data_IF_733233102269
#
_entry.id   IF_733233102269
#
_cell.length_a   1.000
_cell.length_b   1.000
_cell.length_c   1.000
_cell.angle_alpha   90.00
_cell.angle_beta   90.00
_cell.angle_gamma   90.00
#
_symmetry.space_group_name_H-M   'P 1'
#
loop_
_entity.id
_entity.type
_entity.pdbx_description
1 polymer ?
#
# COMPACT_ATOMS: atom_id res chain seq x y z
N UNK A 1 16.90 -1.58 15.38
CA UNK A 1 16.68 -0.57 15.31
C UNK A 1 17.31 -0.18 13.91
N UNK A 2 16.04 -0.03 12.99
CA UNK A 2 16.73 -0.17 11.59
C UNK A 2 16.25 1.31 10.90
N UNK A 3 17.36 2.35 10.86
CA UNK A 3 17.28 3.45 10.38
C UNK A 3 17.18 3.68 8.34
N UNK A 4 15.85 3.09 7.62
CA UNK A 4 15.90 3.22 6.78
C UNK A 4 14.72 3.90 6.40
N UNK A 5 14.46 5.09 6.14
CA UNK A 5 13.97 6.47 6.18
C UNK A 5 15.01 7.32 4.24
N UNK A 6 15.70 6.45 3.47
CA UNK A 6 16.16 6.71 2.72
C UNK A 6 15.28 7.02 1.53
N UNK A 7 14.22 7.72 1.80
CA UNK A 7 13.72 7.96 0.24
C UNK A 7 15.26 9.09 -0.44
N UNK A 8 16.36 8.91 -0.81
CA UNK A 8 17.51 9.19 -1.43
C UNK A 8 17.12 10.69 -1.99
N UNK A 9 17.02 11.67 -0.99
CA UNK A 9 16.64 12.92 -1.17
C UNK A 9 17.63 13.44 -2.37
N UNK A 10 18.68 13.02 -2.50
CA UNK A 10 19.61 12.81 -4.42
C UNK A 10 18.24 12.81 -5.58
N UNK A 11 17.37 11.61 -5.23
CA UNK A 11 16.19 11.16 -6.32
C UNK A 11 15.80 12.87 -6.69
N UNK A 12 15.58 13.55 -5.94
CA UNK A 12 14.74 14.58 -5.73
C UNK A 12 15.92 16.20 -6.36
N UNK A 13 16.74 16.19 -6.50
CA UNK A 13 17.82 17.23 -6.81
C UNK A 13 18.05 17.58 -8.18
N UNK A 14 17.80 16.41 -8.75
CA UNK A 14 17.89 16.83 -10.51
C UNK A 14 16.42 17.67 -10.84
N UNK A 15 16.80 18.86 -11.54
CA UNK A 15 16.06 19.27 -12.40
C UNK A 15 15.40 19.11 -13.60
N UNK A 16 15.44 17.81 -13.54
CA UNK A 16 14.28 17.16 -14.79
C UNK A 16 13.20 16.49 -14.06
N UNK A 17 13.53 15.99 -12.84
CA UNK A 17 12.78 15.17 -12.22
C UNK A 17 10.87 16.06 -11.59
N UNK A 18 11.53 17.71 -11.30
CA UNK A 18 10.64 18.65 -11.09
C UNK A 18 10.00 18.97 -11.92
N UNK A 19 10.51 19.23 -13.59
CA UNK A 19 10.46 19.61 -15.05
C UNK A 19 8.86 18.44 -15.12
N UNK A 20 9.43 17.40 -15.28
CA UNK A 20 8.67 15.98 -15.14
C UNK A 20 7.23 15.75 -14.22
N UNK A 21 7.31 16.07 -13.39
CA UNK A 21 6.77 16.25 -12.00
C UNK A 21 5.91 17.26 -11.96
N UNK A 22 6.06 18.74 -12.76
CA UNK A 22 4.97 19.53 -13.07
C UNK A 22 4.57 19.28 -14.42
N UNK A 23 5.14 19.08 -15.63
CA UNK A 23 4.34 18.45 -16.64
C UNK A 23 3.30 17.27 -16.97
N UNK A 24 3.89 16.22 -15.57
CA UNK A 24 2.66 15.59 -15.04
C UNK A 24 1.48 15.70 -14.87
N UNK A 25 1.71 16.77 -13.52
CA UNK A 25 0.85 17.10 -12.56
C UNK A 25 -0.42 17.69 -13.46
N UNK A 26 0.72 18.63 -14.05
CA UNK A 26 -0.37 19.99 -15.63
C UNK A 26 -0.82 19.15 -16.55
N UNK A 27 -0.33 17.54 -17.19
CA UNK A 27 -1.35 16.89 -18.24
C UNK A 27 -2.09 16.21 -17.77
N UNK A 28 -2.32 15.80 -16.23
CA UNK A 28 -2.98 14.90 -15.29
C UNK A 28 -4.01 16.43 -15.08
N UNK A 29 -3.66 17.22 -14.77
CA UNK A 29 -4.65 18.47 -13.87
C UNK A 29 -5.63 18.93 -15.53
N UNK A 30 -5.14 18.95 -16.96
CA UNK A 30 -5.85 19.28 -17.94
C UNK A 30 -6.91 18.45 -18.64
N UNK A 31 -6.11 16.84 -18.37
CA UNK A 31 -7.13 15.59 -19.05
C UNK A 31 -7.97 15.14 -17.91
N UNK A 32 -7.46 15.50 -16.39
CA UNK A 32 -8.65 14.92 -15.24
C UNK A 32 -10.24 16.36 -16.02
N UNK A 33 -11.05 15.54 -15.36
CA UNK A 33 -12.82 16.27 -15.55
C UNK A 33 -12.41 17.10 -14.08
N UNK A 34 -13.79 16.93 -13.60
CA UNK A 34 -14.09 17.92 -12.61
C UNK A 34 -13.60 17.47 -10.92
N UNK A 35 -13.14 16.49 -11.03
CA UNK A 35 -12.46 15.66 -10.09
C UNK A 35 -11.12 16.37 -9.33
N UNK A 36 -11.38 16.39 -7.61
CA UNK A 36 -9.91 16.88 -7.20
C UNK A 36 -9.36 15.46 -6.67
N UNK A 37 -7.63 15.74 -6.12
CA UNK A 37 -7.11 14.68 -5.97
C UNK A 37 -6.00 15.41 -5.02
N UNK A 38 -6.02 14.67 -3.78
CA UNK A 38 -4.23 14.83 -2.88
C UNK A 38 -3.80 14.16 -3.23
N UNK A 39 -1.92 14.70 -3.34
CA UNK A 39 -0.92 14.39 -2.78
C UNK A 39 -0.15 14.50 -1.45
N UNK A 40 -0.07 13.15 -0.77
CA UNK A 40 0.47 13.76 0.58
C UNK A 40 2.23 13.24 0.29
N UNK A 41 3.07 14.40 0.52
CA UNK A 41 4.36 13.65 0.40
C UNK A 41 5.22 13.10 2.21
N UNK A 42 5.34 12.18 2.24
CA UNK A 42 5.77 12.31 3.57
C UNK A 42 7.14 11.94 3.56
N UNK A 43 8.01 12.92 3.59
CA UNK A 43 9.37 12.87 3.53
C UNK A 43 9.94 13.50 4.74
N UNK A 44 11.10 13.39 5.49
CA UNK A 44 11.40 14.00 6.49
C UNK A 44 12.83 14.71 6.21
N UNK A 45 12.42 16.36 7.06
CA UNK A 45 13.24 17.35 6.80
C UNK A 45 13.33 17.98 8.30
N UNK A 46 14.28 18.81 8.44
CA UNK A 46 14.41 19.56 10.09
C UNK A 46 13.31 20.57 10.27
N UNK A 47 12.87 20.36 10.95
CA UNK A 47 11.59 21.33 11.08
C UNK A 47 11.66 22.02 12.85
N UNK A 48 10.87 23.20 12.75
CA UNK A 48 10.98 23.97 13.58
C UNK A 48 9.22 23.35 14.10
N UNK A 49 8.77 22.54 15.05
CA UNK A 49 6.87 22.30 15.37
C UNK A 49 6.15 22.76 14.08
N UNK A 50 4.90 22.14 14.32
CA UNK A 50 3.84 22.72 13.37
C UNK A 50 3.81 24.38 12.83
N UNK A 51 3.34 24.93 11.64
CA UNK A 51 2.90 25.73 11.25
C UNK A 51 1.02 26.42 12.12
N UNK A 52 1.12 27.35 13.03
CA UNK A 52 0.44 28.07 12.90
C UNK A 52 -0.84 27.88 12.32
N UNK A 53 -0.76 28.07 10.89
CA UNK A 53 -1.88 27.77 9.91
C UNK A 53 -2.21 26.22 10.01
N UNK A 54 -1.37 25.57 10.10
CA UNK A 54 -2.39 23.86 10.04
C UNK A 54 -2.84 23.74 11.56
N UNK A 55 -2.33 24.05 12.63
CA UNK A 55 -3.24 24.19 13.84
C UNK A 55 -4.28 24.47 13.69
N UNK A 56 -4.15 26.11 13.39
CA UNK A 56 -5.89 26.56 13.42
C UNK A 56 -6.46 26.03 12.48
N UNK A 57 -6.24 25.63 11.49
CA UNK A 57 -6.95 24.71 10.28
C UNK A 57 -7.65 23.61 10.87
N UNK A 58 -7.09 22.93 11.28
CA UNK A 58 -7.67 21.85 12.39
C UNK A 58 -8.42 22.11 13.36
N UNK A 59 -8.16 22.74 14.60
CA UNK A 59 -8.79 23.34 15.36
C UNK A 59 -10.26 24.24 15.33
N UNK A 60 -10.38 24.91 13.98
CA UNK A 60 -11.28 25.31 13.32
C UNK A 60 -12.51 24.62 12.90
N UNK A 61 -12.12 23.68 12.03
CA UNK A 61 -12.76 22.64 11.37
C UNK A 61 -13.48 21.13 13.07
N UNK A 62 -12.19 21.05 13.69
CA UNK A 62 -12.70 20.14 14.75
C UNK A 62 -14.01 21.21 15.81
N UNK A 63 -13.90 22.23 16.05
CA UNK A 63 -15.11 23.38 16.35
C UNK A 63 -16.22 23.47 15.65
N UNK A 64 -15.98 23.62 13.87
CA UNK A 64 -17.70 23.61 13.78
C UNK A 64 -18.08 22.09 13.72
N UNK A 65 -17.19 21.03 13.26
CA UNK A 65 -17.32 19.97 13.74
C UNK A 65 -18.72 19.44 14.75
N UNK A 66 -18.06 19.72 16.03
CA UNK A 66 -18.38 19.53 17.26
C UNK A 66 -19.98 20.64 17.34
N UNK A 67 -20.02 21.50 17.13
CA UNK A 67 -21.21 22.44 16.70
C UNK A 67 -22.06 21.82 16.05
N UNK A 68 -21.47 21.27 14.59
CA UNK A 68 -23.11 20.51 14.08
C UNK A 68 -23.36 19.51 15.25
N UNK A 69 -22.69 18.71 15.26
CA UNK A 69 -23.19 17.30 16.13
C UNK A 69 -23.65 17.97 17.72
N UNK A 70 -23.20 18.67 17.63
CA UNK A 70 -24.20 19.13 19.22
C UNK A 70 -25.86 19.68 18.63
N UNK A 71 -25.70 20.51 17.63
CA UNK A 71 -27.14 20.72 17.01
C UNK A 71 -27.86 19.64 16.10
N UNK A 72 -26.94 18.99 15.65
CA UNK A 72 -27.77 17.76 15.65
C UNK A 72 -28.59 16.67 16.38
N UNK A 73 -27.97 16.80 17.82
CA UNK A 73 -28.62 16.09 18.27
C UNK A 73 -30.01 17.14 19.12
N UNK A 74 -29.82 18.21 18.90
CA UNK A 74 -30.99 19.11 19.71
C UNK A 74 -32.04 18.76 18.63
N UNK A 75 -31.56 18.73 17.12
CA UNK A 75 -32.56 18.38 16.21
C UNK A 75 -33.43 17.09 16.28
N UNK A 76 -32.15 16.32 16.46
CA UNK A 76 -33.49 14.94 16.75
C UNK A 76 -34.08 14.89 17.84
N UNK A 77 -33.77 15.67 19.16
CA UNK A 77 -34.89 15.78 20.66
C UNK A 77 -35.84 16.51 20.15
N UNK A 78 -35.87 17.42 19.24
CA UNK A 78 -36.71 18.43 19.02
C UNK A 78 -37.95 17.96 18.16
N UNK A 79 -37.17 17.06 17.07
CA UNK A 79 -38.16 16.19 16.65
C UNK A 79 -38.90 15.20 17.21
N UNK A 80 -38.41 14.42 17.64
CA UNK A 80 -38.92 13.04 18.61
C UNK A 80 -39.81 13.45 19.39
N UNK A 81 -39.84 14.52 19.79
CA UNK A 81 -40.66 15.24 20.47
C UNK A 81 -41.79 15.98 19.75
N UNK A 82 -42.15 16.78 19.41
CA UNK A 82 -42.85 17.18 18.32
C UNK A 82 -43.80 15.68 17.77
N UNK A 83 -42.65 15.07 16.71
CA UNK A 83 -43.76 13.94 16.59
C UNK A 83 -44.51 12.69 17.74
N UNK A 84 -43.99 12.96 18.74
CA UNK A 84 -44.14 12.33 19.94
C UNK A 84 -45.73 12.89 20.23
N UNK A 85 -45.89 14.47 19.84
CA UNK A 85 -47.83 14.57 19.97
C UNK A 85 -48.65 14.68 19.05
N UNK A 86 -48.04 13.92 18.10
CA UNK A 86 -48.88 13.63 16.89
C UNK A 86 -48.84 15.02 16.03
N UNK A 87 -47.69 15.79 15.74
CA UNK A 87 -47.68 16.92 14.27
C UNK A 87 -46.57 16.83 13.87
N UNK A 88 -46.14 17.20 12.63
CA UNK A 88 -45.11 16.91 11.66
C UNK A 88 -43.78 18.50 12.16
N UNK A 89 -43.21 18.13 12.45
CA UNK A 89 -41.95 19.86 12.89
C UNK A 89 -42.16 20.07 11.53
N UNK A 90 -42.13 21.60 11.89
CA UNK A 90 -41.74 22.43 10.47
C UNK A 90 -40.06 22.58 10.69
N UNK A 91 -39.94 23.69 9.72
CA UNK A 91 -38.23 23.87 9.74
C UNK A 91 -37.81 24.51 10.41
N UNK A 92 -38.71 25.56 11.23
CA UNK A 92 -38.85 26.49 12.16
C UNK A 92 -38.33 25.96 13.25
N UNK A 93 -39.02 24.95 13.97
CA UNK A 93 -39.21 24.62 15.19
C UNK A 93 -37.82 23.36 15.31
N UNK A 94 -37.35 22.80 14.22
CA UNK A 94 -36.34 21.91 14.37
C UNK A 94 -34.90 22.85 14.35
N UNK A 95 -34.42 24.11 13.75
CA UNK A 95 -33.71 25.13 13.21
C UNK A 95 -33.77 26.21 14.22
N UNK A 96 -33.25 26.84 15.47
CA UNK A 96 -33.76 28.00 15.98
C UNK A 96 -32.42 29.00 15.42
N UNK A 97 -32.78 30.24 15.98
CA UNK A 97 -32.10 31.01 15.12
C UNK A 97 -30.47 31.37 15.95
N UNK A 98 -30.99 30.87 17.15
CA UNK A 98 -29.70 30.50 18.22
C UNK A 98 -28.41 29.55 17.32
N UNK A 99 -29.33 28.25 16.80
CA UNK A 99 -27.95 27.41 16.33
C UNK A 99 -27.55 28.08 15.12
N UNK A 100 -28.18 28.69 14.46
CA UNK A 100 -27.91 29.26 12.91
C UNK A 100 -27.01 30.66 13.59
N UNK A 101 -27.12 31.09 14.65
CA UNK A 101 -25.63 31.96 15.01
C UNK A 101 -24.70 31.51 15.18
N UNK A 102 -24.64 29.86 16.07
CA UNK A 102 -23.56 29.50 16.24
C UNK A 102 -23.02 29.05 15.04
N UNK A 103 -23.88 28.24 14.04
CA UNK A 103 -23.03 27.95 12.82
C UNK A 103 -22.34 28.99 12.01
N UNK A 104 -23.05 30.41 11.88
CA UNK A 104 -22.42 31.40 11.62
C UNK A 104 -21.53 31.90 11.75
N UNK A 105 -21.29 32.01 13.27
CA UNK A 105 -19.92 31.90 13.66
C UNK A 105 -18.34 31.22 13.23
N UNK A 106 -19.32 29.71 13.27
CA UNK A 106 -18.08 28.79 13.27
C UNK A 106 -17.51 28.88 11.22
N UNK A 107 -18.64 29.38 10.67
CA UNK A 107 -18.36 29.64 9.20
C UNK A 107 -17.39 30.98 9.07
N UNK A 108 -17.76 31.56 9.85
CA UNK A 108 -16.82 32.89 9.86
C UNK A 108 -15.13 32.83 9.79
N UNK A 109 -15.29 31.87 11.26
CA UNK A 109 -13.90 31.55 11.56
C UNK A 109 -13.08 30.70 10.65
N UNK A 110 -14.20 30.11 9.98
CA UNK A 110 -13.08 29.07 8.70
C UNK A 110 -12.58 29.80 7.51
N UNK A 111 -13.16 31.25 7.55
CA UNK A 111 -12.75 32.44 6.49
C UNK A 111 -11.11 32.47 6.38
N UNK A 112 -10.47 32.36 5.08
CA UNK A 112 -9.21 32.56 5.23
C UNK A 112 -8.50 33.45 4.16
N UNK A 113 -7.85 34.58 4.30
CA UNK A 113 -6.89 34.81 3.54
C UNK A 113 -5.74 34.79 2.42
N UNK A 114 -5.64 33.43 2.66
CA UNK A 114 -4.62 33.15 1.79
C UNK A 114 -4.84 31.59 1.36
N UNK A 115 -3.98 30.72 0.19
CA UNK A 115 -4.31 29.99 -0.03
C UNK A 115 -3.75 28.64 0.93
N UNK A 116 -4.19 27.50 0.87
CA UNK A 116 -4.44 25.85 1.67
C UNK A 116 -2.36 25.84 1.48
N UNK A 117 -1.84 25.97 2.65
CA UNK A 117 -0.41 25.76 2.92
C UNK A 117 0.53 24.51 2.26
N UNK A 118 1.30 24.87 1.74
CA UNK A 118 1.85 23.13 0.68
C UNK A 118 2.81 22.15 2.12
N UNK A 119 2.85 22.86 3.01
CA UNK A 119 3.93 22.44 4.34
C UNK A 119 3.18 22.26 5.63
N UNK A 120 3.16 21.33 5.87
CA UNK A 120 2.61 21.12 7.61
C UNK A 120 3.34 21.98 9.07
N UNK A 121 4.15 21.74 8.61
CA UNK A 121 5.45 22.57 9.69
C UNK A 121 6.15 23.45 9.49
N UNK A 122 7.06 24.15 10.40
CA UNK A 122 7.88 25.25 10.04
C UNK A 122 8.98 24.80 9.45
N UNK A 123 10.05 24.65 8.23
CA UNK A 123 10.72 24.16 7.70
C UNK A 123 12.10 24.65 7.90
N UNK A 124 13.23 24.00 9.04
CA UNK A 124 14.22 25.27 9.55
C UNK A 124 15.22 26.03 7.98
N UNK A 125 15.61 24.82 7.36
CA UNK A 125 16.34 25.83 5.87
C UNK A 125 15.23 25.61 4.99
N UNK A 126 14.03 26.11 4.92
CA UNK A 126 12.88 26.03 3.73
C UNK A 126 13.24 26.59 2.45
N UNK A 127 14.13 27.56 2.20
CA UNK A 127 15.04 28.12 0.89
C UNK A 127 15.57 27.17 0.34
N UNK A 128 16.09 26.64 0.87
CA UNK A 128 17.41 25.25 0.49
C UNK A 128 16.73 23.72 0.71
N UNK A 129 15.35 23.63 0.90
CA UNK A 129 15.07 22.68 1.20
C UNK A 129 14.56 22.08 -0.08
N UNK A 130 14.82 20.65 -0.64
CA UNK A 130 14.89 20.14 -2.10
C UNK A 130 12.78 19.93 -2.59
N UNK A 131 12.66 19.36 -1.72
CA UNK A 131 11.18 19.07 -1.82
C UNK A 131 10.30 20.42 -2.13
N UNK A 132 10.51 21.57 -1.14
CA UNK A 132 10.02 22.94 -1.17
C UNK A 132 9.96 23.83 -2.64
N UNK A 133 11.37 23.44 -2.62
CA UNK A 133 11.98 24.20 -3.93
C UNK A 133 11.43 23.93 -5.10
N UNK A 134 11.55 22.36 -5.09
CA UNK A 134 10.75 21.48 -5.91
C UNK A 134 9.26 21.97 -6.41
N UNK A 135 8.51 21.98 -5.36
CA UNK A 135 6.71 22.32 -5.13
C UNK A 135 6.87 24.01 -5.84
N UNK A 136 7.68 24.76 -5.34
CA UNK A 136 7.67 26.13 -6.21
C UNK A 136 8.26 26.08 -7.59
N UNK A 137 9.41 25.61 -7.88
CA UNK A 137 9.62 25.35 -9.12
C UNK A 137 8.82 24.50 -9.86
N UNK A 138 7.63 24.15 -9.73
CA UNK A 138 6.14 23.62 -9.89
C UNK A 138 5.03 24.23 -10.02
N UNK A 139 4.94 25.23 -9.86
CA UNK A 139 3.77 26.63 -9.31
C UNK A 139 2.74 25.38 -8.74
N UNK A 140 3.00 24.36 -7.83
CA UNK A 140 2.16 23.68 -7.03
C UNK A 140 1.39 24.37 -5.65
N UNK A 141 0.72 25.60 -6.01
CA UNK A 141 0.65 26.71 -5.08
C UNK A 141 -0.94 26.08 -3.86
N UNK A 142 -1.57 24.96 -4.54
CA UNK A 142 -2.90 24.64 -3.98
C UNK A 142 -4.10 25.79 -4.43
N UNK A 143 -3.87 26.38 -5.51
CA UNK A 143 -4.67 27.39 -6.05
C UNK A 143 -5.87 26.88 -6.26
N UNK A 144 -7.18 27.32 -6.55
CA UNK A 144 -8.42 26.76 -6.79
C UNK A 144 -8.75 26.26 -7.71
N UNK A 145 -8.20 26.71 -9.18
CA UNK A 145 -7.70 25.73 -10.14
C UNK A 145 -7.00 24.24 -10.37
N UNK A 146 -6.14 24.34 -9.22
CA UNK A 146 -5.33 22.90 -8.99
C UNK A 146 -5.81 21.85 -8.85
N UNK A 147 -6.28 20.83 -9.73
CA UNK A 147 -7.09 20.00 -9.46
C UNK A 147 -5.93 18.86 -8.78
N UNK A 148 -5.10 18.93 -8.16
CA UNK A 148 -4.28 18.07 -7.59
C UNK A 148 -3.28 18.74 -6.71
N UNK A 149 -3.86 18.95 -5.52
CA UNK A 149 -2.94 19.52 -3.87
C UNK A 149 -2.05 18.67 -3.30
N UNK A 150 -0.87 19.13 -3.34
CA UNK A 150 0.36 19.03 -2.55
C UNK A 150 0.02 19.41 -1.31
N UNK A 151 0.59 18.50 -0.15
CA UNK A 151 0.61 18.55 1.12
C UNK A 151 1.96 17.91 1.60
N UNK A 152 3.11 18.55 2.06
CA UNK A 152 4.29 18.28 2.43
C UNK A 152 4.26 17.94 3.82
N UNK A 153 4.38 16.63 4.60
CA UNK A 153 4.67 16.62 6.05
C UNK A 153 5.80 15.91 6.55
N UNK A 154 6.84 16.85 6.59
CA UNK A 154 8.00 16.23 7.03
C UNK A 154 8.21 16.42 8.74
N UNK A 155 7.27 15.60 9.08
CA UNK A 155 7.45 14.56 10.09
C UNK A 155 6.91 13.08 10.16
N UNK A 156 7.49 11.88 10.74
CA UNK A 156 6.62 10.62 11.01
C UNK A 156 5.00 10.86 11.74
N UNK A 157 4.53 9.81 10.79
CA UNK A 157 3.31 9.84 11.23
C UNK A 157 2.84 9.06 12.54
N UNK A 158 2.44 9.79 13.53
CA UNK A 158 1.96 9.20 14.77
C UNK A 158 0.76 9.43 15.16
N UNK A 159 -0.08 8.28 16.14
CA UNK A 159 -1.13 8.80 16.55
C UNK A 159 -1.63 9.74 17.34
N UNK A 160 0.07 10.38 17.80
CA UNK A 160 0.14 11.35 18.49
C UNK A 160 -0.15 13.35 18.19
N UNK A 161 0.16 12.98 16.75
CA UNK A 161 0.15 13.66 15.94
C UNK A 161 -1.42 15.17 15.82
N UNK A 162 -1.24 16.51 16.38
CA UNK A 162 -2.37 17.12 16.19
C UNK A 162 -2.98 17.28 14.89
N UNK A 163 -2.58 16.61 13.88
CA UNK A 163 -3.17 17.32 12.69
C UNK A 163 -3.88 15.95 12.52
N UNK A 164 -3.41 14.55 11.49
CA UNK A 164 -4.07 13.57 11.22
C UNK A 164 -4.44 12.36 12.43
N UNK A 165 -3.53 12.57 13.68
CA UNK A 165 -4.01 11.60 14.85
C UNK A 165 -4.31 10.24 13.95
N UNK A 166 -3.29 9.68 13.32
CA UNK A 166 -3.15 8.11 12.93
C UNK A 166 -2.09 7.63 12.83
N UNK A 167 -1.62 6.34 13.20
CA UNK A 167 -0.55 6.29 13.26
C UNK A 167 -0.01 5.54 11.63
N UNK A 168 1.16 5.73 11.04
CA UNK A 168 1.93 5.44 9.85
C UNK A 168 0.88 4.34 9.02
N UNK A 169 0.69 2.75 9.68
CA UNK A 169 -0.06 1.78 8.29
C UNK A 169 -1.54 1.88 8.60
N UNK A 170 -2.10 3.09 9.38
CA UNK A 170 -3.17 3.18 9.60
C UNK A 170 -3.75 4.76 8.13
N UNK A 171 -2.76 5.21 8.23
CA UNK A 171 -2.46 6.51 6.95
C UNK A 171 -2.08 5.61 6.07
N UNK A 172 -1.35 4.94 5.69
CA UNK A 172 -0.92 3.80 4.38
C UNK A 172 -2.42 3.23 3.91
N UNK A 173 -3.17 2.50 5.06
CA UNK A 173 -4.41 1.78 4.59
C UNK A 173 -5.49 2.51 3.70
N UNK A 174 -5.36 3.86 4.88
CA UNK A 174 -5.98 5.09 4.06
C UNK A 174 -5.88 6.20 2.41
N UNK A 175 -4.62 5.53 2.40
CA UNK A 175 -4.36 5.74 0.81
C UNK A 175 -4.93 4.84 0.13
N UNK A 176 -4.88 5.52 -1.20
CA UNK A 176 -5.65 4.57 -2.56
C UNK A 176 -4.13 4.13 -3.21
N UNK A 177 -2.92 5.13 -3.21
CA UNK A 177 -1.91 4.75 -4.30
C UNK A 177 -0.84 4.88 -3.75
N UNK A 178 0.29 3.78 -3.35
CA UNK A 178 1.58 4.30 -2.59
C UNK A 178 2.53 4.82 -3.99
N UNK A 179 3.43 5.65 -4.01
CA UNK A 179 4.14 5.90 -5.26
C UNK A 179 5.90 5.73 -4.76
N UNK A 180 6.43 5.64 -5.04
CA UNK A 180 7.72 5.30 -4.77
C UNK A 180 8.74 4.57 -5.97
N UNK A 181 9.02 6.11 -7.03
CA UNK A 181 9.75 5.90 -8.25
C UNK A 181 11.21 6.33 -7.86
N UNK A 182 12.03 5.06 -6.83
CA UNK A 182 13.08 5.22 -6.57
C UNK A 182 14.37 5.02 -7.66
N UNK A 183 15.41 6.06 -7.71
CA UNK A 183 16.47 5.43 -8.79
C UNK A 183 16.83 4.40 -7.52
N UNK A 184 17.48 4.52 -6.32
CA UNK A 184 18.30 3.32 -6.12
C UNK A 184 17.43 2.97 -4.55
N UNK A 185 16.94 2.00 -4.76
CA UNK A 185 16.53 1.29 -2.97
C UNK A 185 17.00 -0.51 -3.73
N UNK A 186 17.65 -0.54 -3.00
CA UNK A 186 18.01 -2.14 -3.28
C UNK A 186 16.93 -3.39 -2.64
N UNK A 187 15.84 -3.13 -2.12
CA UNK A 187 15.18 -3.95 -2.06
C UNK A 187 13.43 -3.29 -1.90
N UNK A 188 13.41 -2.07 -1.44
CA UNK A 188 11.73 -2.01 -1.62
C UNK A 188 10.79 -2.11 -0.59
N UNK A 189 11.51 -1.37 1.08
CA UNK A 189 10.27 -1.86 1.96
C UNK A 189 8.81 -1.35 2.06
N UNK A 190 8.95 -0.20 1.66
CA UNK A 190 7.74 0.57 1.80
C UNK A 190 6.92 0.36 0.73
N UNK A 191 7.28 -0.47 -0.86
CA UNK A 191 5.98 -0.50 -1.62
C UNK A 191 5.84 -2.49 -1.32
N UNK A 192 6.56 -2.67 -0.97
CA UNK A 192 6.27 -4.20 -0.05
C UNK A 192 4.95 -3.83 1.18
N UNK A 193 5.55 -3.75 1.53
CA UNK A 193 4.62 -2.98 2.86
C UNK A 193 3.20 -2.33 2.56
N UNK A 194 3.49 -1.82 1.63
CA UNK A 194 1.94 -1.00 0.79
C UNK A 194 1.45 -2.40 0.17
N UNK A 195 2.10 -3.27 -0.15
CA UNK A 195 1.89 -4.98 -0.97
C UNK A 195 0.84 -5.36 -0.12
N UNK A 196 1.50 -6.06 1.13
CA UNK A 196 1.05 -6.74 2.18
C UNK A 196 -0.38 -6.04 3.14
N UNK A 197 -0.24 -4.47 2.87
CA UNK A 197 -1.54 -3.46 3.30
C UNK A 197 -2.58 -3.89 2.19
N UNK A 198 -2.56 -3.92 1.32
CA UNK A 198 -3.48 -4.20 -0.08
C UNK A 198 -3.57 -2.82 -0.50
N UNK A 199 -2.38 -2.26 -0.84
CA UNK A 199 -2.74 -0.90 -1.29
C UNK A 199 -1.31 -1.18 -2.47
N UNK A 200 -2.61 -1.14 -3.69
CA UNK A 200 -1.70 -0.50 -5.10
C UNK A 200 -0.29 0.46 -4.96
N UNK A 201 0.90 0.36 -5.51
CA UNK A 201 2.21 0.94 -5.51
C UNK A 201 2.71 0.71 -7.04
N UNK A 202 3.61 1.87 -7.20
CA UNK A 202 4.09 2.46 -8.07
C UNK A 202 5.81 2.46 -7.84
N UNK A 203 6.54 1.58 -8.30
CA UNK A 203 7.74 1.49 -8.24
C UNK A 203 8.44 1.30 -9.62
N UNK A 204 9.96 1.09 -9.12
CA UNK A 204 10.95 0.95 -10.61
C UNK A 204 11.44 -0.54 -11.25
N UNK A 205 11.62 -0.40 -11.92
CA UNK A 205 12.21 -1.89 -12.55
C UNK A 205 13.98 -2.46 -12.22
N UNK A 206 14.26 -2.21 -10.96
CA UNK A 206 14.90 -2.20 -10.14
C UNK A 206 14.21 -3.63 -8.91
N UNK A 207 12.91 -3.73 -9.33
CA UNK A 207 11.88 -4.67 -8.60
C UNK A 207 10.65 -5.26 -9.33
N UNK A 208 10.41 -6.54 -9.28
CA UNK A 208 9.79 -7.61 -10.38
C UNK A 208 8.51 -7.56 -10.51
N UNK A 209 8.03 -7.73 -11.93
CA UNK A 209 6.78 -7.26 -12.34
C UNK A 209 5.35 -8.02 -11.80
N UNK A 210 4.24 -7.86 -11.12
CA UNK A 210 2.83 -7.75 -11.46
C UNK A 210 1.74 -7.03 -11.51
N UNK A 211 1.91 -5.96 -13.10
CA UNK A 211 0.87 -5.09 -12.90
C UNK A 211 -0.42 -5.82 -12.82
N UNK A 212 -0.79 -6.81 -13.09
CA UNK A 212 -2.57 -6.99 -12.92
C UNK A 212 -2.66 -7.15 -11.56
N UNK A 213 -2.25 -7.14 -10.63
CA UNK A 213 -2.03 -7.23 -9.17
C UNK A 213 -2.39 -5.71 -8.36
N UNK A 214 -1.82 -4.49 -8.99
CA UNK A 214 -1.66 -3.06 -8.77
C UNK A 214 -0.27 -3.14 -8.12
N UNK A 215 1.01 -3.44 -9.19
CA UNK A 215 2.38 -2.78 -8.90
C UNK A 215 2.54 -2.92 -10.22
N UNK A 216 2.66 -1.19 -10.34
CA UNK A 216 3.21 -0.55 -11.47
C UNK A 216 4.37 -0.44 -11.57
N UNK A 217 5.01 -0.78 -12.64
CA UNK A 217 6.85 -1.08 -12.49
C UNK A 217 7.31 0.13 -13.56
N UNK A 218 7.69 1.15 -13.27
CA UNK A 218 8.47 2.34 -13.96
C UNK A 218 9.58 1.90 -14.68
N UNK A 219 10.21 2.11 -15.84
CA UNK A 219 11.11 1.49 -16.10
C UNK A 219 11.91 3.06 -16.33
N UNK A 220 13.59 2.97 -15.20
CA UNK A 220 14.47 3.98 -14.84
C UNK A 220 15.71 3.58 -15.38
N UNK A 221 15.54 2.52 -16.23
CA UNK A 221 17.04 1.98 -16.54
C UNK A 221 17.34 1.61 -18.31
N UNK A 222 16.13 1.25 -18.21
CA UNK A 222 16.46 1.08 -20.61
C UNK A 222 15.70 2.84 -21.20
N UNK A 223 15.35 3.84 -20.26
CA UNK A 223 14.38 5.03 -20.89
C UNK A 223 15.29 5.79 -20.18
N UNK A 224 15.09 7.17 -21.04
CA UNK A 224 15.62 8.69 -20.79
C UNK A 224 14.33 9.35 -19.64
N UNK A 225 15.35 10.28 -18.67
CA UNK A 225 14.65 10.35 -17.58
C UNK A 225 13.32 10.83 -17.75
N UNK A 226 13.34 11.92 -18.85
CA UNK A 226 11.80 12.37 -19.33
C UNK A 226 10.83 11.14 -19.46
N UNK A 227 11.12 10.44 -20.21
CA UNK A 227 10.40 8.92 -20.40
C UNK A 227 9.68 8.14 -19.23
N UNK A 228 10.49 7.99 -18.56
CA UNK A 228 10.29 7.89 -17.16
C UNK A 228 9.22 7.99 -16.48
N UNK A 229 9.21 9.82 -16.38
CA UNK A 229 8.42 10.59 -15.97
C UNK A 229 7.23 10.44 -16.39
N UNK A 230 7.10 10.53 -18.11
CA UNK A 230 6.32 10.62 -18.78
C UNK A 230 5.20 8.96 -18.34
N UNK A 231 5.70 7.94 -18.17
CA UNK A 231 5.21 6.59 -17.69
C UNK A 231 4.32 6.83 -16.61
N UNK A 232 5.38 7.40 -15.43
CA UNK A 232 4.86 7.61 -14.34
C UNK A 232 3.63 8.33 -14.01
N UNK A 233 3.77 9.10 -14.93
CA UNK A 233 2.43 10.09 -15.19
C UNK A 233 1.28 9.82 -15.46
N UNK A 234 1.29 8.63 -16.74
CA UNK A 234 0.58 8.03 -17.29
C UNK A 234 0.11 6.53 -16.64
N UNK A 235 0.46 6.03 -15.30
CA UNK A 235 -0.29 5.31 -14.55
C UNK A 235 -0.99 5.71 -13.74
N UNK A 236 -0.32 6.82 -12.94
CA UNK A 236 -1.07 7.84 -12.04
C UNK A 236 -2.46 8.27 -12.81
N UNK A 237 -2.09 8.61 -13.58
CA UNK A 237 -2.97 9.43 -14.87
C UNK A 237 -4.96 8.38 -14.94
N UNK A 238 -3.97 7.19 -15.66
CA UNK A 238 -5.00 5.92 -15.99
C UNK A 238 -5.39 5.19 -14.23
N UNK A 239 -4.80 5.19 -13.13
CA UNK A 239 -5.20 5.27 -12.00
C UNK A 239 -6.61 5.53 -11.79
N UNK A 240 -6.41 7.26 -11.75
CA UNK A 240 -7.22 8.13 -11.68
C UNK A 240 -8.65 7.83 -12.61
N UNK A 241 -8.87 6.91 -13.29
CA UNK A 241 -9.97 6.93 -14.81
C UNK A 241 -10.51 5.30 -13.77
N UNK A 242 -10.08 4.64 -12.87
CA UNK A 242 -10.83 4.06 -12.11
C UNK A 242 -12.15 4.04 -11.59
N UNK A 243 -12.85 3.41 -11.58
CA UNK A 243 -14.32 2.98 -10.93
C UNK A 243 -13.77 2.88 -9.46
N UNK A 244 -14.46 3.28 -8.05
CA UNK A 244 -14.59 2.68 -6.62
C UNK A 244 -14.42 1.23 -6.76
N UNK A 245 -15.59 0.56 -7.42
CA UNK A 245 -15.51 -1.04 -7.94
C UNK A 245 -14.31 -1.16 -8.45
N UNK A 246 -13.74 -1.02 -9.77
CA UNK A 246 -12.20 -1.72 -10.01
C UNK A 246 -11.11 -0.97 -9.18
N UNK A 247 -11.01 0.07 -8.25
CA UNK A 247 -10.04 0.11 -7.20
C UNK A 247 -10.13 -1.00 -5.80
N UNK A 248 -11.59 -0.93 -5.46
CA UNK A 248 -11.62 -2.11 -4.46
C UNK A 248 -11.27 -3.96 -4.84
N UNK A 249 -11.56 -4.09 -6.39
CA UNK A 249 -10.66 -4.93 -6.85
C UNK A 249 -9.94 -5.25 -6.87
N UNK A 250 -8.80 -4.33 -7.70
CA UNK A 250 -7.03 -4.24 -7.59
C UNK A 250 -6.80 -4.13 -5.99
N UNK A 251 -7.17 -3.71 -5.21
CA UNK A 251 -7.14 -3.62 -3.98
C UNK A 251 -7.24 -5.11 -3.26
N UNK A 252 -7.93 -5.89 -3.88
CA UNK A 252 -8.20 -7.24 -2.83
C UNK A 252 -6.82 -8.29 -3.80
N UNK A 253 -6.57 -7.75 -4.92
CA UNK A 253 -5.69 -8.55 -6.21
C UNK A 253 -4.20 -7.92 -5.14
N UNK A 254 -4.13 -7.24 -4.71
CA UNK A 254 -2.62 -6.31 -4.10
C UNK A 254 -2.52 -7.30 -3.03
N UNK A 255 -3.45 -7.67 -2.39
CA UNK A 255 -3.32 -7.92 -0.95
C UNK A 255 -3.00 -9.65 -1.61
N UNK A 256 -3.59 -10.42 -1.88
CA UNK A 256 -2.86 -11.73 -2.61
C UNK A 256 -1.71 -11.57 -2.71
N UNK A 257 -0.80 -10.77 -3.05
CA UNK A 257 0.70 -10.91 -3.16
C UNK A 257 1.20 -10.75 -1.73
N UNK A 258 0.42 -10.34 -0.75
CA UNK A 258 1.14 -10.17 0.45
C UNK A 258 1.76 -11.65 1.07
N UNK A 259 1.47 -13.00 0.87
CA UNK A 259 1.85 -14.45 0.82
C UNK A 259 2.83 -14.60 0.67
N UNK A 260 3.63 -13.68 -1.07
CA UNK A 260 4.39 -14.24 -1.72
C UNK A 260 6.09 -12.87 -0.95
N UNK A 261 5.72 -12.62 -0.14
CA UNK A 261 6.65 -11.75 0.75
C UNK A 261 6.68 -11.95 2.37
N UNK A 262 6.22 -12.59 2.51
CA UNK A 262 6.45 -13.67 3.99
C UNK A 262 7.63 -14.40 3.85
N UNK A 263 7.81 -14.32 5.24
CA UNK A 263 9.32 -15.05 5.53
C UNK A 263 9.72 -16.61 5.30
N UNK A 264 8.17 -16.58 5.40
CA UNK A 264 7.95 -18.15 5.02
C UNK A 264 8.24 -18.78 3.58
N UNK A 265 7.79 -18.07 2.87
CA UNK A 265 8.31 -17.58 1.37
C UNK A 265 9.74 -17.71 0.99
N UNK A 266 9.97 -16.34 1.33
CA UNK A 266 11.45 -15.26 1.37
C UNK A 266 12.40 -16.43 2.24
N UNK A 267 12.68 -17.24 3.13
CA UNK A 267 13.18 -17.43 4.05
C UNK A 267 13.73 -18.86 3.54
N UNK A 268 13.35 -19.68 2.34
CA UNK A 268 13.31 -20.50 1.67
C UNK A 268 15.27 -20.09 1.01
N UNK A 269 15.48 -18.81 0.36
CA UNK A 269 16.45 -18.20 -0.29
C UNK A 269 17.57 -18.36 0.75
N UNK A 270 17.04 -18.26 1.83
CA UNK A 270 18.43 -18.76 3.31
C UNK A 270 18.57 -19.35 3.70
N UNK A 271 18.30 -20.61 3.35
CA UNK A 271 18.43 -22.15 3.67
C UNK A 271 19.21 -22.87 2.13
N UNK A 272 18.96 -22.55 1.26
CA UNK A 272 19.55 -22.57 0.28
C UNK A 272 20.79 -21.46 -0.22
N UNK A 273 21.20 -20.78 0.49
CA UNK A 273 22.68 -19.99 0.51
C UNK A 273 23.88 -20.61 1.31
N UNK A 274 23.28 -21.06 2.64
CA UNK A 274 23.49 -22.15 3.79
C UNK A 274 23.93 -23.18 3.20
N UNK A 275 23.14 -24.25 2.17
CA UNK A 275 23.28 -25.62 1.45
C UNK A 275 24.23 -25.05 0.69
N UNK A 276 24.52 -23.96 0.02
CA UNK A 276 25.90 -23.97 -0.62
C UNK A 276 26.84 -23.72 -0.25
N UNK A 277 27.18 -23.01 0.90
CA UNK A 277 28.28 -22.74 1.52
C UNK A 277 28.97 -24.55 2.26
N UNK A 278 27.80 -24.89 2.72
CA UNK A 278 28.05 -25.99 3.06
C UNK A 278 28.46 -27.23 2.44
N UNK A 279 28.01 -26.72 0.92
CA UNK A 279 28.66 -27.84 0.07
C UNK A 279 30.16 -27.50 -0.41
N UNK A 280 30.18 -26.03 -0.51
CA UNK A 280 31.52 -25.85 -0.61
C UNK A 280 32.85 -25.58 0.59
N UNK A 281 32.21 -25.74 2.01
CA UNK A 281 33.02 -26.13 2.46
C UNK A 281 33.41 -28.01 2.74
N UNK A 282 32.08 -28.21 2.90
CA UNK A 282 32.26 -30.26 2.47
C UNK A 282 31.56 -30.98 1.49
N UNK A 283 32.22 -31.23 0.58
CA UNK A 283 32.16 -31.68 -1.04
C UNK A 283 31.47 -32.96 -0.46
N UNK A 284 31.15 -33.58 0.13
CA UNK A 284 30.30 -34.77 0.90
C UNK A 284 29.27 -34.53 0.90
N UNK A 285 28.98 -33.32 1.99
CA UNK A 285 27.75 -32.74 2.55
C UNK A 285 26.29 -33.46 1.07
N UNK A 286 25.62 -34.30 1.51
CA UNK A 286 24.41 -34.06 0.81
C UNK A 286 22.96 -33.60 0.99
N UNK A 287 22.94 -32.62 0.56
CA UNK A 287 21.23 -31.55 0.87
C UNK A 287 20.35 -32.84 0.60
N UNK A 288 19.52 -33.08 1.43
CA UNK A 288 18.17 -34.04 1.57
C UNK A 288 17.02 -33.04 1.37
N UNK A 289 17.82 -31.73 0.82
CA UNK A 289 16.46 -30.65 0.95
C UNK A 289 15.95 -30.26 0.14
N UNK A 290 17.05 -30.38 -1.04
CA UNK A 290 16.96 -29.55 -2.47
C UNK A 290 15.46 -30.24 -3.52
N UNK A 291 15.18 -31.36 -2.76
CA UNK A 291 14.23 -32.03 -3.65
C UNK A 291 12.34 -31.68 -4.03
N UNK A 292 12.47 -30.37 -2.77
CA UNK A 292 11.05 -29.79 -3.04
C UNK A 292 11.47 -28.64 -3.29
N UNK A 293 12.49 -27.58 -3.86
CA UNK A 293 12.61 -26.40 -3.85
C UNK A 293 12.50 -26.23 -5.29
N UNK A 294 12.83 -26.92 -5.84
CA UNK A 294 12.96 -26.50 -7.69
C UNK A 294 11.46 -25.70 -8.09
N UNK A 295 10.42 -25.65 -7.70
CA UNK A 295 9.22 -25.18 -8.05
C UNK A 295 9.24 -23.52 -8.33
N UNK A 296 9.68 -23.20 -9.47
CA UNK A 296 9.14 -21.52 -9.36
C UNK A 296 7.74 -21.63 -8.78
N UNK A 297 7.49 -20.21 -8.34
CA UNK A 297 6.19 -19.69 -7.65
C UNK A 297 5.59 -19.17 -9.13
N UNK A 298 4.60 -19.41 -9.53
CA UNK A 298 4.31 -18.80 -10.17
C UNK A 298 2.72 -18.86 -10.06
N UNK A 299 2.18 -17.19 -10.37
CA UNK A 299 1.17 -17.33 -9.76
C UNK A 299 0.51 -17.11 -11.11
N UNK A 300 -1.30 -17.62 -11.05
CA UNK A 300 -1.94 -17.77 -11.88
C UNK A 300 -2.87 -16.58 -12.48
N UNK A 301 -2.56 -15.63 -13.19
CA UNK A 301 -3.56 -14.67 -13.17
C UNK A 301 -4.69 -14.41 -12.78
N UNK A 302 -5.44 -13.35 -12.37
CA UNK A 302 -6.51 -12.87 -11.15
C UNK A 302 -7.73 -13.31 -12.18
N UNK A 303 -8.78 -14.48 -11.86
CA UNK A 303 -9.83 -14.63 -12.64
C UNK A 303 -10.55 -13.44 -12.73
N UNK A 304 -10.20 -12.31 -11.91
CA UNK A 304 -11.29 -11.10 -12.33
C UNK A 304 -10.43 -10.20 -13.07
N UNK A 305 -9.21 -10.65 -13.62
CA UNK A 305 -8.72 -9.63 -14.66
C UNK A 305 -9.65 -10.12 -16.35
N UNK A 306 -10.17 -9.41 -17.25
CA UNK A 306 -11.16 -9.85 -18.25
C UNK A 306 -9.74 -10.60 -19.50
N UNK A 307 -10.38 -11.28 -19.79
CA UNK A 307 -9.67 -12.47 -20.71
C UNK A 307 -8.90 -11.45 -22.08
N UNK A 308 -7.10 -11.51 -22.04
CA UNK A 308 -7.08 -10.58 -22.94
C UNK A 308 -7.50 -11.06 -24.54
N UNK A 309 -7.73 -9.72 -25.37
CA UNK A 309 -8.15 -10.50 -26.72
C UNK A 309 -7.03 -11.50 -27.48
N UNK A 310 -7.95 -12.43 -27.23
CA UNK A 310 -6.89 -13.37 -27.89
C UNK A 310 -6.88 -13.24 -29.41
N UNK A 311 -5.43 -12.94 -29.96
CA UNK A 311 -5.17 -12.70 -31.65
C UNK A 311 -5.88 -14.38 -32.15
N UNK A 312 -6.40 -14.55 -33.03
CA UNK A 312 -6.94 -15.27 -33.47
C UNK A 312 -5.38 -16.02 -34.29
N UNK A 313 -5.25 -16.81 -33.72
CA UNK A 313 -4.35 -17.57 -34.65
C UNK A 313 -5.24 -18.41 -36.18
N UNK A 314 -5.03 -17.83 -37.51
CA UNK A 314 -5.34 -17.47 -38.49
C UNK A 314 -4.99 -19.10 -38.49
N UNK A 315 -6.25 -19.72 -39.31
CA UNK A 315 -6.03 -21.36 -39.48
C UNK A 315 -6.11 -21.32 -40.97
N UNK A 316 -4.95 -21.52 -41.50
CA UNK A 316 -4.31 -21.11 -43.12
C UNK A 316 -4.55 -22.57 -42.89
N UNK A 317 -5.37 -22.44 -44.29
CA UNK A 317 -5.69 -24.20 -44.68
C UNK A 317 -4.96 -24.41 -45.92
N UNK A 318 -4.14 -25.25 -45.60
CA UNK A 318 -4.18 -26.69 -47.36
C UNK A 318 -3.15 -28.22 -46.88
N UNK A 319 -3.96 -28.73 -47.18
CA UNK A 319 -3.19 -30.32 -47.60
C UNK A 319 -1.69 -30.79 -47.53
N UNK A 320 -1.15 -31.85 -47.33
CA UNK A 320 -1.54 -33.22 -47.46
C UNK A 320 -0.32 -33.67 -46.78
N UNK A 321 -0.89 -35.76 -46.86
CA UNK A 321 -0.19 -36.70 -45.69
C UNK A 321 0.90 -37.43 -45.80
N UNK A 322 1.55 -37.63 -45.04
CA UNK A 322 2.59 -38.76 -45.15
C UNK A 322 2.93 -38.98 -43.75
N UNK A 323 3.16 -39.90 -43.25
CA UNK A 323 3.47 -40.86 -41.93
C UNK A 323 4.61 -40.78 -41.13
N UNK A 324 4.27 -41.07 -40.08
CA UNK A 324 5.59 -41.83 -38.76
C UNK A 324 6.39 -41.12 -38.40
N UNK A 325 6.07 -40.79 -36.70
CA UNK A 325 6.45 -40.89 -35.37
C UNK A 325 5.47 -41.23 -34.22
N UNK A 326 5.98 -42.19 -33.74
CA UNK A 326 5.43 -42.92 -33.02
C UNK A 326 5.12 -42.08 -31.23
N UNK A 327 3.77 -42.47 -30.63
CA UNK A 327 3.40 -41.58 -29.58
C UNK A 327 4.24 -42.27 -28.31
N UNK A 328 4.59 -40.80 -27.38
CA UNK A 328 4.26 -41.45 -25.71
C UNK A 328 3.66 -40.12 -24.80
N UNK A 329 2.34 -40.42 -25.06
CA UNK A 329 1.46 -39.67 -23.96
C UNK A 329 2.24 -40.03 -22.19
N UNK A 330 2.75 -39.40 -21.61
CA UNK A 330 2.54 -39.41 -20.53
C UNK A 330 1.42 -38.45 -19.92
N UNK A 331 0.69 -39.44 -18.55
CA UNK A 331 -0.28 -39.33 -17.78
C UNK A 331 -0.17 -38.09 -16.54
N UNK A 332 -1.39 -36.69 -16.90
CA UNK A 332 -1.45 -36.09 -16.10
C UNK A 332 -2.77 -35.26 -15.79
N UNK A 333 -3.57 -36.01 -15.89
CA UNK A 333 -4.48 -35.05 -15.72
C UNK A 333 -5.10 -35.41 -14.42
N UNK A 334 -4.82 -36.33 -13.68
CA UNK A 334 -6.02 -36.85 -12.27
C UNK A 334 -5.77 -35.67 -11.11
N UNK A 335 -4.26 -35.11 -11.33
CA UNK A 335 -3.91 -34.51 -10.15
C UNK A 335 -4.63 -32.83 -10.62
N UNK A 336 -5.02 -32.48 -11.63
CA UNK A 336 -5.23 -31.02 -11.74
C UNK A 336 -7.04 -30.88 -10.99
N UNK A 337 -7.54 -32.03 -11.18
CA UNK A 337 -9.30 -31.81 -10.72
C UNK A 337 -9.29 -31.81 -9.75
N UNK A 338 -8.76 -32.55 -8.28
CA UNK A 338 -8.68 -32.35 -7.01
C UNK A 338 -8.53 -30.91 -6.47
N UNK A 339 -7.63 -29.97 -7.10
CA UNK A 339 -7.23 -29.03 -6.51
C UNK A 339 -8.52 -28.04 -7.32
N UNK A 340 -8.92 -28.32 -7.78
CA UNK A 340 -10.01 -27.05 -8.63
C UNK A 340 -11.11 -27.47 -8.01
N UNK A 341 -11.45 -28.85 -7.39
CA UNK A 341 -12.74 -29.20 -6.35
C UNK A 341 -12.87 -28.39 -5.28
N UNK A 342 -11.26 -28.50 -4.56
CA UNK A 342 -11.18 -27.88 -3.31
C UNK A 342 -11.79 -26.19 -3.38
N UNK A 343 -11.13 -25.89 -4.07
CA UNK A 343 -11.74 -24.63 -4.23
C UNK A 343 -12.76 -24.06 -4.31
N UNK A 344 -13.47 -24.99 -5.29
CA UNK A 344 -14.64 -24.69 -5.73
C UNK A 344 -16.01 -24.54 -4.05
N UNK A 345 -15.40 -25.55 -3.46
CA UNK A 345 -16.58 -25.89 -2.20
C UNK A 345 -15.85 -24.42 -0.25
N UNK A 346 -14.80 -24.43 -0.79
CA UNK A 346 -14.15 -22.97 -0.24
C UNK A 346 -15.27 -21.48 -0.70
N UNK A 347 -14.87 -21.30 -1.99
CA UNK A 347 -15.81 -20.09 -3.14
C UNK A 347 -17.39 -20.30 -2.55
N UNK A 348 -17.82 -21.36 -2.53
CA UNK A 348 -19.10 -21.46 -1.90
C UNK A 348 -19.64 -21.05 -0.20
N UNK A 349 -19.00 -21.48 0.24
CA UNK A 349 -19.10 -21.35 1.99
C UNK A 349 -18.58 -19.73 1.87
N UNK A 350 -17.53 -18.95 1.41
CA UNK A 350 -17.21 -17.38 0.97
C UNK A 350 -18.44 -16.45 0.81
N UNK A 351 -19.39 -16.91 -0.40
CA UNK A 351 -20.49 -16.40 -0.42
C UNK A 351 -21.93 -16.67 0.07
N UNK A 352 -22.18 -17.53 0.47
CA UNK A 352 -23.19 -17.35 1.88
C UNK A 352 -23.48 -16.46 3.28
N UNK A 353 -21.96 -15.82 2.96
CA UNK A 353 -21.31 -14.75 4.56
C UNK A 353 -21.95 -13.44 4.02
N UNK A 354 -22.22 -13.04 2.74
CA UNK A 354 -22.59 -11.74 1.97
C UNK A 354 -23.82 -11.42 1.31
N UNK A 355 -24.82 -11.75 2.75
CA UNK A 355 -26.23 -10.67 1.91
C UNK A 355 -25.57 -9.22 1.99
N UNK A 356 -25.43 -8.77 0.72
CA UNK A 356 -25.41 -7.21 0.87
C UNK A 356 -26.88 -6.73 0.16
N UNK A 357 -27.99 -6.38 0.50
CA UNK A 357 -28.73 -5.44 -0.43
C UNK A 357 -28.14 -4.33 -0.36
N UNK A 358 -28.01 -3.61 -1.58
CA UNK A 358 -28.49 -2.28 -2.41
C UNK A 358 -29.13 -1.65 -2.34
N UNK A 359 -29.44 -0.84 -1.59
CA UNK A 359 -30.56 0.51 -1.57
C UNK A 359 -29.65 1.77 -1.28
N UNK A 360 -29.84 2.52 -2.45
CA UNK A 360 -28.74 3.35 -2.82
C UNK A 360 -28.71 4.53 -1.86
N UNK A 361 -27.34 5.28 -2.93
CA UNK A 361 -27.41 6.83 -2.12
C UNK A 361 -26.92 7.63 -0.42
N UNK A 362 -26.48 6.62 0.31
CA UNK A 362 -26.23 7.08 1.37
C UNK A 362 -24.55 7.00 1.81
N UNK A 363 -23.40 8.03 2.54
CA UNK A 363 -22.01 7.78 2.37
C UNK A 363 -21.86 7.23 3.48
N UNK A 364 -22.42 7.02 4.06
CA UNK A 364 -22.50 5.98 5.84
C UNK A 364 -23.28 4.74 5.74
N UNK A 365 -22.08 3.83 5.44
CA UNK A 365 -22.43 2.40 5.63
C UNK A 365 -21.57 2.26 6.76
N UNK A 366 -21.85 1.86 8.09
CA UNK A 366 -21.30 1.25 9.41
C UNK A 366 -20.89 -0.34 8.80
N UNK A 367 -19.72 -0.94 8.58
CA UNK A 367 -19.50 -2.52 7.87
C UNK A 367 -19.20 -3.03 9.49
N UNK A 368 -19.89 -3.65 9.98
CA UNK A 368 -20.07 -4.63 11.26
C UNK A 368 -19.76 -5.84 10.93
N UNK A 369 -18.83 -6.11 11.83
CA UNK A 369 -18.29 -7.71 11.19
C UNK A 369 -18.98 -9.12 12.70
N UNK A 370 -19.36 -9.38 12.41
CA UNK A 370 -19.80 -10.67 13.62
C UNK A 370 -18.66 -11.36 13.49
N UNK A 371 -17.59 -11.49 14.75
CA UNK A 371 -16.91 -12.79 14.89
C UNK A 371 -17.87 -13.97 15.44
N UNK A 372 -17.02 -14.80 14.01
CA UNK A 372 -17.31 -16.16 15.28
C UNK A 372 -17.39 -16.44 15.88
N UNK A 373 -17.92 -16.76 17.18
CA UNK A 373 -17.71 -17.75 17.91
C UNK A 373 -17.19 -19.04 18.38
N UNK A 374 -15.07 -18.96 17.91
CA UNK A 374 -14.59 -19.76 18.62
C UNK A 374 -14.38 -19.83 19.81
N UNK A 375 -15.22 -21.66 20.08
CA UNK A 375 -14.79 -21.89 21.65
C UNK A 375 -13.48 -22.02 22.12
N UNK A 376 -12.86 -21.87 23.23
CA UNK A 376 -11.91 -21.71 23.58
C UNK A 376 -11.09 -23.18 23.61
N UNK A 377 -11.30 -23.80 23.16
CA UNK A 377 -10.76 -25.28 23.41
C UNK A 377 -9.45 -25.87 22.71
N UNK A 378 -8.84 -24.75 21.81
CA UNK A 378 -7.70 -24.83 20.65
C UNK A 378 -6.91 -24.16 20.76
N UNK A 379 -6.10 -23.78 21.84
CA UNK A 379 -5.80 -22.95 22.10
C UNK A 379 -4.15 -24.07 23.05
N UNK A 380 -4.10 -25.50 23.30
CA UNK A 380 -2.68 -25.77 24.58
C UNK A 380 -2.20 -26.29 23.23
N UNK A 381 -2.01 -25.84 22.46
CA UNK A 381 -0.49 -26.48 21.52
C UNK A 381 0.51 -26.22 21.25
N UNK A 382 0.91 -24.89 21.76
CA UNK A 382 1.58 -23.74 21.69
C UNK A 382 2.38 -23.38 22.89
N UNK A 383 3.20 -24.55 23.62
CA UNK A 383 4.41 -24.34 24.65
C UNK A 383 5.36 -23.73 23.84
N UNK A 384 5.86 -22.43 24.22
CA UNK A 384 7.03 -22.16 24.06
C UNK A 384 8.07 -22.78 24.19
N UNK A 385 9.70 -23.37 23.98
CA UNK A 385 10.23 -24.28 24.86
C UNK A 385 10.81 -23.53 25.78
N UNK A 386 10.57 -24.18 26.90
CA UNK A 386 11.42 -23.59 28.21
C UNK A 386 12.78 -23.23 27.71
N UNK A 387 13.42 -21.79 28.71
CA UNK A 387 14.78 -21.38 28.27
C UNK A 387 15.45 -22.22 28.63
N UNK A 388 15.21 -23.47 29.36
CA UNK A 388 16.38 -24.17 29.87
C UNK A 388 16.86 -25.06 28.58
N UNK A 389 16.03 -25.17 27.46
CA UNK A 389 16.89 -25.72 26.61
C UNK A 389 18.27 -25.06 25.38
N UNK A 390 18.09 -23.57 25.50
CA UNK A 390 18.97 -22.88 25.02
C UNK A 390 20.13 -22.54 25.42
N UNK A 391 20.51 -22.99 26.56
CA UNK A 391 21.94 -22.71 27.26
C UNK A 391 23.07 -23.63 26.78
N UNK A 392 22.30 -25.19 26.75
CA UNK A 392 22.85 -26.13 26.83
C UNK A 392 23.48 -26.18 25.08
N UNK A 393 22.61 -25.59 24.27
CA UNK A 393 23.30 -24.95 23.01
C UNK A 393 24.17 -24.31 22.52
N UNK A 394 23.92 -23.47 23.32
CA UNK A 394 24.65 -22.12 23.31
C UNK A 394 26.47 -22.48 23.61
N UNK A 395 26.53 -23.33 24.38
CA UNK A 395 28.03 -24.03 25.35
C UNK A 395 28.52 -24.43 24.06
N UNK A 396 27.49 -25.52 23.69
CA UNK A 396 28.02 -26.64 22.75
C UNK A 396 28.17 -25.89 20.97
N UNK A 397 27.70 -24.81 21.05
CA UNK A 397 28.04 -24.23 19.71
C UNK A 397 29.13 -23.01 19.80
N UNK A 398 29.17 -22.55 20.89
CA UNK A 398 30.42 -21.96 21.66
C UNK A 398 31.67 -22.87 21.40
N UNK A 399 31.49 -24.08 21.83
CA UNK A 399 33.35 -25.22 21.88
C UNK A 399 33.50 -25.79 20.34
N UNK A 400 32.55 -25.41 19.63
CA UNK A 400 32.90 -25.78 18.02
C UNK A 400 32.93 -24.71 17.27
N UNK A 401 32.85 -23.49 17.46
CA UNK A 401 33.42 -22.04 17.27
C UNK A 401 34.72 -22.15 17.52
N UNK A 402 35.05 -22.30 19.03
CA UNK A 402 36.10 -21.93 19.70
C UNK A 402 37.47 -23.30 18.81
N UNK A 403 36.97 -24.49 18.84
CA UNK A 403 37.79 -25.65 17.89
C UNK A 403 38.08 -25.53 16.74
N UNK A 404 37.12 -24.51 15.84
CA UNK A 404 37.07 -23.97 14.51
C UNK A 404 38.30 -22.98 14.25
N UNK A 405 38.48 -22.04 15.42
CA UNK A 405 39.40 -20.93 15.62
C UNK A 405 40.05 -21.27 15.66
N UNK A 406 40.98 -22.70 16.55
CA UNK A 406 42.14 -23.21 16.81
C UNK A 406 42.58 -23.87 15.61
N UNK A 407 41.75 -24.73 15.04
CA UNK A 407 42.25 -24.85 13.55
C UNK A 407 42.88 -24.17 12.44
N UNK A 408 42.21 -22.76 12.34
CA UNK A 408 42.51 -22.08 11.45
C UNK A 408 43.98 -21.45 11.95
N UNK A 409 43.74 -21.46 13.05
CA UNK A 409 45.49 -20.75 13.69
C UNK A 409 46.57 -21.66 13.38
N UNK A 410 46.31 -23.14 13.47
CA UNK A 410 47.17 -23.86 13.49
C UNK A 410 47.90 -24.52 11.83
N UNK A 411 46.71 -24.11 10.79
CA UNK A 411 46.61 -23.58 9.58
C UNK A 411 47.84 -22.38 9.43
N UNK A 412 47.09 -21.38 9.96
CA UNK A 412 48.20 -20.37 9.70
C UNK A 412 49.86 -20.36 10.45
N UNK A 413 49.90 -21.07 11.18
CA UNK A 413 51.77 -20.83 11.25
C UNK A 413 52.37 -22.02 11.03
N UNK A 414 51.52 -22.94 10.09
CA UNK A 414 52.26 -23.80 8.86
C UNK A 414 52.69 -23.29 7.69
N UNK A 415 52.74 -22.19 7.72
CA UNK A 415 53.56 -21.80 5.89
C UNK A 415 54.28 -20.69 6.25
#
# INVERSE_FOLDING_TARGET
MAKLNNFNVESLRGHAVTKALRDTINDIQQKIGKRMYDICLSIMSKTNNFNVESLRGHAVTKALRDTINDIQQKIGKRMYDICLSGHLPDASDLLHKEDTVRLKRCIYSLQRDGLPPITTHNVVDDWSDPVLNSIRRCELFNTVNDKVKVIFHPEFLTSTNPLFGLDYEEFVRGCHLGVFPSYYEPWGYTPAECTVMGIPSITTNLSADPMSYGIYVVDRRYISLEGSVQQLAQYMFDFTKLTRRQRIIQRNRTERLSDLLDWRNLGIYYRQARAEALKIVYPDYVDHMDQELGKRFNYPRPISEPPSPTHSIRRERDQSPSPDRKDEECQTSDCQNEVQKKNLINLQKSLEILDINDDGDDPSIEVSFEKPNFTESEHENYRTPNENFLEPLNEAVAEQIDQLISKLQDCADGN
#
